data_IF_163437475387
#
_entry.id   IF_163437475387
#
_cell.length_a   1.000
_cell.length_b   1.000
_cell.length_c   1.000
_cell.angle_alpha   90.00
_cell.angle_beta   90.00
_cell.angle_gamma   90.00
#
_symmetry.space_group_name_H-M   'P 1'
#
loop_
_entity.id
_entity.type
_entity.pdbx_description
1 polymer ?
#
# COMPACT_ATOMS: atom_id res chain seq x y z
N UNK A 1 -18.75 -8.26 -5.04
CA UNK A 1 -17.73 -7.35 -5.14
C UNK A 1 -17.21 -7.74 -6.42
N UNK A 2 -17.41 -6.18 -6.84
CA UNK A 2 -16.86 -6.15 -8.57
C UNK A 2 -15.22 -4.97 -8.49
N UNK A 3 -14.74 -5.72 -9.52
CA UNK A 3 -13.15 -5.51 -9.85
C UNK A 3 -12.94 -5.27 -11.34
N UNK A 4 -12.18 -4.30 -11.56
CA UNK A 4 -12.91 -3.75 -13.46
C UNK A 4 -13.86 -4.24 -14.19
N UNK A 5 -14.75 -4.06 -13.47
CA UNK A 5 -16.32 -4.67 -14.17
C UNK A 5 -16.26 -6.08 -13.96
N UNK A 6 -15.98 -7.08 -13.36
CA UNK A 6 -15.77 -7.94 -12.98
C UNK A 6 -16.31 -8.58 -11.84
N UNK A 7 -17.24 -9.59 -11.49
CA UNK A 7 -17.73 -10.18 -10.58
C UNK A 7 -16.87 -11.03 -9.97
N UNK A 8 -16.09 -10.44 -8.74
CA UNK A 8 -15.02 -10.82 -8.13
C UNK A 8 -15.59 -12.06 -6.50
N UNK A 9 -16.83 -11.71 -6.54
CA UNK A 9 -17.43 -12.23 -5.23
C UNK A 9 -16.90 -13.45 -4.37
N UNK A 10 -17.26 -14.74 -5.72
CA UNK A 10 -16.67 -16.32 -5.34
C UNK A 10 -14.97 -16.52 -5.68
N UNK A 11 -13.93 -15.47 -6.14
CA UNK A 11 -13.27 -15.70 -6.87
C UNK A 11 -12.21 -15.69 -5.14
N UNK A 12 -11.58 -16.81 -5.04
CA UNK A 12 -10.34 -17.05 -4.54
C UNK A 12 -9.65 -15.38 -4.06
N UNK A 13 -9.37 -14.53 -2.92
CA UNK A 13 -8.32 -14.17 -2.51
C UNK A 13 -6.93 -13.78 -3.47
N UNK A 14 -6.60 -14.66 -3.67
CA UNK A 14 -5.21 -14.98 -4.23
C UNK A 14 -5.47 -15.01 -5.68
N UNK A 15 -6.33 -15.00 -6.35
CA UNK A 15 -6.40 -14.83 -7.96
C UNK A 15 -7.64 -13.30 -8.17
N UNK A 16 -7.66 -12.73 -7.28
CA UNK A 16 -8.19 -11.45 -7.12
C UNK A 16 -7.21 -10.43 -7.58
N UNK A 17 -6.01 -10.62 -7.62
CA UNK A 17 -5.11 -9.48 -8.10
C UNK A 17 -4.88 -8.34 -7.29
N UNK A 18 -5.00 -8.62 -6.12
CA UNK A 18 -5.07 -7.52 -5.13
C UNK A 18 -3.76 -7.50 -4.12
N UNK A 19 -2.86 -6.51 -4.00
CA UNK A 19 -2.14 -6.42 -3.49
C UNK A 19 -2.42 -6.20 -1.67
N UNK A 20 -2.22 -6.19 -0.59
CA UNK A 20 -2.39 -6.23 0.75
C UNK A 20 -1.34 -5.84 1.48
N UNK A 21 -1.90 -4.64 2.17
CA UNK A 21 -0.51 -4.29 3.19
C UNK A 21 -0.96 -4.04 4.48
N UNK A 22 -0.32 -4.73 5.61
CA UNK A 22 -1.48 -5.16 7.14
C UNK A 22 -0.30 -4.22 7.55
N UNK A 23 -1.15 -3.42 8.62
CA UNK A 23 -0.08 -2.54 9.81
C UNK A 23 0.88 -3.05 10.33
N UNK A 24 1.27 -4.43 10.72
CA UNK A 24 2.59 -4.62 11.15
C UNK A 24 3.13 -4.94 9.94
N UNK A 25 3.34 -4.20 8.64
CA UNK A 25 3.83 -4.81 7.67
C UNK A 25 4.08 -6.40 7.03
N UNK A 26 3.96 -7.04 7.77
CA UNK A 26 4.09 -8.61 7.53
C UNK A 26 5.36 -9.22 7.24
N UNK A 27 6.43 -8.37 7.53
CA UNK A 27 7.71 -8.64 6.88
C UNK A 27 8.53 -10.27 6.97
N UNK A 28 8.83 -10.63 6.04
CA UNK A 28 9.43 -12.09 5.94
C UNK A 28 10.87 -11.82 6.94
N UNK A 29 11.22 -11.68 8.45
CA UNK A 29 12.62 -11.71 8.79
C UNK A 29 13.33 -12.27 8.70
N UNK A 30 13.61 -13.21 7.71
CA UNK A 30 14.96 -14.07 7.72
C UNK A 30 15.12 -13.84 5.92
N UNK A 31 14.53 -12.81 5.31
CA UNK A 31 14.51 -12.71 3.87
C UNK A 31 15.39 -10.80 3.72
N UNK A 32 16.07 -10.69 2.76
CA UNK A 32 16.57 -9.45 2.91
C UNK A 32 15.87 -8.79 2.02
N UNK A 33 15.65 -6.85 2.15
CA UNK A 33 14.77 -6.11 1.31
C UNK A 33 14.34 -6.55 -0.44
N UNK A 34 15.46 -6.74 -1.12
CA UNK A 34 15.57 -7.74 -2.20
C UNK A 34 14.53 -8.53 -2.24
N UNK A 35 14.65 -10.04 -1.50
CA UNK A 35 13.95 -10.90 -1.62
C UNK A 35 12.53 -10.77 -0.63
N UNK A 36 12.06 -9.97 -0.42
CA UNK A 36 10.85 -9.31 0.53
C UNK A 36 10.13 -9.28 -0.50
N UNK A 37 10.82 -8.54 -1.25
CA UNK A 37 9.81 -7.49 -2.43
C UNK A 37 9.81 -8.66 -4.07
N UNK A 38 11.07 -9.28 -4.04
CA UNK A 38 10.64 -10.35 -5.45
C UNK A 38 9.82 -11.57 -4.70
N UNK A 39 9.57 -11.62 -3.20
CA UNK A 39 8.39 -12.96 -3.37
C UNK A 39 7.74 -13.79 -3.83
N UNK A 40 6.72 -12.33 -3.97
CA UNK A 40 5.27 -12.71 -5.25
C UNK A 40 5.86 -13.09 -6.36
N UNK A 41 6.61 -12.80 -6.92
CA UNK A 41 7.26 -13.05 -8.13
C UNK A 41 8.25 -14.49 -8.51
N UNK A 42 8.58 -14.60 -7.31
CA UNK A 42 9.58 -16.07 -6.95
C UNK A 42 8.44 -17.29 -7.38
N UNK A 43 7.28 -17.16 -6.38
CA UNK A 43 6.25 -17.99 -5.99
C UNK A 43 5.17 -17.83 -7.91
N UNK A 44 5.53 -16.91 -8.11
CA UNK A 44 5.11 -16.87 -9.65
C UNK A 44 6.01 -17.39 -10.31
N UNK A 45 6.65 -18.31 -10.13
CA UNK A 45 8.04 -18.82 -11.27
C UNK A 45 8.29 -17.35 -11.92
N UNK A 46 8.59 -16.55 -11.78
CA UNK A 46 8.58 -15.73 -13.04
C UNK A 46 10.23 -15.54 -13.46
N UNK A 47 10.77 -15.40 -14.44
CA UNK A 47 12.39 -15.37 -15.10
C UNK A 47 12.76 -14.50 -14.16
N UNK A 48 14.13 -15.17 -13.84
CA UNK A 48 15.41 -14.35 -12.94
C UNK A 48 15.58 -13.28 -12.70
N UNK A 49 15.67 -12.78 -14.93
CA UNK A 49 16.07 -11.26 -15.11
C UNK A 49 15.08 -10.66 -14.51
N UNK A 50 13.55 -10.65 -15.04
CA UNK A 50 12.61 -10.05 -14.97
C UNK A 50 12.54 -10.03 -13.22
N UNK A 51 12.66 -10.73 -12.65
CA UNK A 51 12.30 -10.45 -11.42
C UNK A 51 13.61 -9.41 -10.34
N UNK A 52 14.57 -9.39 -11.20
CA UNK A 52 15.78 -8.19 -10.55
C UNK A 52 15.36 -7.34 -11.37
N UNK A 53 14.60 -6.95 -12.76
CA UNK A 53 14.37 -5.21 -13.30
C UNK A 53 13.14 -5.23 -12.23
N UNK A 54 11.80 -5.86 -12.37
CA UNK A 54 11.16 -5.34 -11.71
C UNK A 54 11.15 -4.83 -10.36
N UNK A 55 12.21 -5.64 -9.24
CA UNK A 55 12.68 -5.52 -8.13
C UNK A 55 13.46 -4.49 -8.04
N UNK A 56 14.47 -4.32 -8.93
CA UNK A 56 15.43 -3.08 -9.22
C UNK A 56 14.06 -1.59 -9.22
N UNK A 57 13.47 -1.79 -10.12
CA UNK A 57 12.69 -0.40 -10.60
C UNK A 57 11.81 -0.05 -9.36
N UNK A 58 11.12 -1.24 -8.15
CA UNK A 58 10.21 -0.78 -6.96
C UNK A 58 11.24 -0.33 -5.72
N UNK A 59 12.28 -0.96 -5.62
CA UNK A 59 13.39 0.02 -4.79
C UNK A 59 13.72 1.08 -5.20
N UNK A 60 13.92 1.27 -6.51
CA UNK A 60 14.41 2.84 -7.19
C UNK A 60 13.05 3.87 -6.60
N UNK A 61 11.91 3.32 -6.99
CA UNK A 61 10.44 3.99 -6.87
C UNK A 61 10.03 4.23 -5.27
N UNK A 62 10.98 3.61 -4.18
CA UNK A 62 10.17 3.46 -2.87
C UNK A 62 11.81 3.96 -2.37
N UNK A 63 12.62 4.51 -2.86
CA UNK A 63 13.89 4.71 -2.46
C UNK A 63 14.37 3.97 -1.36
N UNK A 64 14.97 2.72 -1.79
CA UNK A 64 15.35 1.72 -1.20
C UNK A 64 16.42 0.86 -1.55
N UNK A 65 17.09 1.60 -2.33
CA UNK A 65 17.90 0.46 -3.13
C UNK A 65 19.16 0.54 -2.64
N UNK A 66 19.65 1.37 -2.01
CA UNK A 66 20.78 1.19 -1.14
C UNK A 66 21.10 0.01 0.26
N UNK A 67 19.24 -0.22 0.60
CA UNK A 67 19.20 -1.09 1.46
C UNK A 67 18.46 -2.24 1.28
N UNK A 68 18.84 -2.91 -0.46
CA UNK A 68 18.31 -4.15 -0.71
C UNK A 68 18.79 -5.43 0.09
N UNK A 69 20.05 -5.49 0.37
CA UNK A 69 20.80 -6.60 1.11
C UNK A 69 19.87 -6.72 2.73
N UNK A 70 20.15 -5.50 3.12
CA UNK A 70 19.51 -5.14 4.06
C UNK A 70 18.23 -5.94 5.14
N UNK A 71 18.30 -6.58 5.71
CA UNK A 71 17.00 -7.47 6.56
C UNK A 71 16.16 -6.39 6.97
N UNK A 72 14.73 -6.66 7.13
CA UNK A 72 14.04 -6.12 7.83
C UNK A 72 14.29 -5.37 8.88
N UNK A 73 14.91 -6.00 10.26
CA UNK A 73 15.25 -5.21 11.23
C UNK A 73 16.48 -4.63 11.23
N UNK A 74 16.77 -4.20 10.85
CA UNK A 74 17.49 -3.04 10.04
C UNK A 74 17.25 -2.06 9.36
N UNK A 75 15.81 -1.84 9.05
CA UNK A 75 15.43 -0.57 8.95
C UNK A 75 14.34 -0.02 9.74
N UNK A 76 14.08 1.49 9.51
CA UNK A 76 13.46 1.92 10.16
C UNK A 76 11.96 1.66 10.05
N UNK A 77 10.64 2.18 10.85
CA UNK A 77 9.08 1.67 10.48
C UNK A 77 9.11 2.14 8.99
N UNK A 78 9.02 3.96 8.69
CA UNK A 78 8.44 3.88 7.54
C UNK A 78 9.48 3.26 6.62
N UNK A 79 10.88 2.95 6.28
CA UNK A 79 11.61 1.80 5.59
C UNK A 79 10.75 0.75 5.09
N UNK A 80 10.26 -0.27 6.57
CA UNK A 80 9.81 -1.20 6.45
C UNK A 80 8.33 -1.50 5.71
N UNK A 81 7.85 0.21 6.10
CA UNK A 81 6.25 0.29 5.33
C UNK A 81 6.73 0.39 3.65
N UNK A 82 7.43 1.32 3.45
CA UNK A 82 7.68 1.34 1.96
C UNK A 82 8.39 0.05 1.32
N UNK A 83 8.96 -0.80 1.91
CA UNK A 83 9.48 -2.06 1.50
C UNK A 83 8.10 -3.00 0.95
N UNK A 84 6.91 -2.96 2.05
CA UNK A 84 6.10 -3.93 2.09
C UNK A 84 4.73 -3.43 0.72
N UNK A 85 4.99 -2.21 0.70
CA UNK A 85 4.22 -1.17 -0.53
C UNK A 85 4.97 -2.05 -2.01
N UNK A 86 6.17 -1.98 -1.81
CA UNK A 86 6.74 -2.70 -2.99
C UNK A 86 6.70 -4.01 -3.21
N UNK A 87 6.94 -4.86 -2.34
CA UNK A 87 6.52 -5.96 -2.47
C UNK A 87 4.78 -6.39 -2.86
N UNK A 88 3.99 -5.51 -2.50
CA UNK A 88 2.64 -5.75 -2.67
C UNK A 88 2.32 -5.44 -4.23
N UNK A 89 3.22 -4.24 -5.16
CA UNK A 89 3.46 -3.66 -6.08
C UNK A 89 4.23 -4.75 -7.11
N UNK A 90 4.96 -5.30 -6.60
CA UNK A 90 5.61 -6.10 -7.32
C UNK A 90 4.86 -7.22 -8.19
N UNK A 91 3.48 -7.59 -8.09
CA UNK A 91 2.59 -8.86 -8.23
C UNK A 91 1.69 -8.51 -9.62
N UNK A 92 1.74 -6.06 -9.38
CA UNK A 92 0.88 -5.93 -10.55
C UNK A 92 -0.38 -5.78 -10.28
N UNK A 93 -1.06 -5.07 -8.99
CA UNK A 93 -2.54 -5.66 -8.40
C UNK A 93 -3.13 -4.72 -9.01
N UNK A 94 -4.01 -5.18 -9.22
CA UNK A 94 -5.58 -3.75 -9.49
C UNK A 94 -5.87 -3.09 -8.64
N UNK A 95 -5.97 -4.05 -7.55
CA UNK A 95 -6.13 -3.52 -6.12
C UNK A 95 -5.29 -3.16 -5.31
N UNK A 96 -4.78 -1.72 -4.59
CA UNK A 96 -4.35 -2.03 -2.81
C UNK A 96 -4.31 -1.76 -1.85
N UNK A 97 -4.77 -2.77 -1.62
CA UNK A 97 -5.75 -2.70 0.30
C UNK A 97 -4.45 -2.00 1.54
N UNK A 98 -4.43 -0.90 1.67
CA UNK A 98 -3.80 -0.73 3.45
C UNK A 98 -4.28 -0.33 3.61
N UNK A 99 -3.86 -1.49 5.12
CA UNK A 99 -4.56 -1.14 6.56
C UNK A 99 -3.94 -0.38 7.44
N UNK A 100 -4.16 0.96 8.15
CA UNK A 100 -3.56 1.66 8.79
C UNK A 100 -2.02 2.25 8.18
N UNK A 101 -1.87 2.28 7.40
CA UNK A 101 -0.84 2.99 6.68
C UNK A 101 0.30 3.82 7.34
N UNK A 102 -0.23 4.05 8.04
CA UNK A 102 0.53 5.45 8.79
C UNK A 102 0.81 5.28 10.45
N UNK A 103 0.33 4.43 11.01
CA UNK A 103 -0.44 4.39 12.62
C UNK A 103 0.64 3.96 13.33
N UNK A 104 1.93 3.47 13.10
CA UNK A 104 2.78 3.29 13.90
C UNK A 104 3.88 3.97 13.95
N UNK A 105 4.21 5.33 12.89
CA UNK A 105 5.55 6.14 12.72
C UNK A 105 4.92 7.60 13.28
N UNK A 106 6.51 8.16 13.65
CA UNK A 106 6.67 9.31 14.38
C UNK A 106 6.20 10.61 12.85
N UNK A 107 5.60 11.68 13.70
CA UNK A 107 4.99 12.84 12.65
C UNK A 107 5.75 12.75 11.63
N UNK A 108 6.96 13.45 11.44
CA UNK A 108 7.70 13.56 10.58
C UNK A 108 7.42 12.64 9.08
N UNK A 109 7.91 10.81 9.81
CA UNK A 109 7.77 9.86 8.39
C UNK A 109 6.45 9.72 8.24
N UNK A 110 5.33 10.63 8.81
CA UNK A 110 4.02 10.15 8.61
C UNK A 110 3.86 10.98 7.33
N UNK A 111 4.65 12.13 7.63
CA UNK A 111 4.63 13.32 6.25
C UNK A 111 4.68 12.86 5.54
N UNK A 112 5.87 12.75 5.54
CA UNK A 112 6.37 12.16 4.36
C UNK A 112 6.33 10.78 3.37
N UNK A 113 5.58 9.69 4.40
CA UNK A 113 5.06 8.52 3.15
C UNK A 113 3.86 9.24 2.92
N UNK A 114 2.89 9.98 3.27
CA UNK A 114 1.77 10.41 2.75
C UNK A 114 1.88 11.17 1.66
N UNK A 115 2.94 12.12 1.27
CA UNK A 115 3.48 13.05 0.31
C UNK A 115 4.00 11.91 -1.17
N UNK A 116 5.00 10.80 -0.25
CA UNK A 116 5.08 9.98 -1.03
C UNK A 116 4.06 9.37 -1.92
N UNK A 117 2.88 8.78 -1.09
CA UNK A 117 2.16 7.81 -1.37
C UNK A 117 1.04 8.30 -2.25
N UNK A 118 0.67 9.65 -2.23
CA UNK A 118 0.10 10.30 -3.02
C UNK A 118 0.85 10.64 -4.30
N UNK A 119 2.12 10.94 -4.52
CA UNK A 119 2.86 10.48 -5.84
C UNK A 119 2.79 8.95 -6.18
N UNK A 120 3.12 7.80 -5.39
CA UNK A 120 2.95 6.92 -6.01
C UNK A 120 1.50 6.67 -6.55
N UNK A 121 0.82 6.81 -5.98
CA UNK A 121 -0.72 7.18 -6.84
C UNK A 121 -0.90 7.88 -8.44
N UNK A 122 -0.31 9.03 -8.72
CA UNK A 122 -0.29 9.56 -9.91
C UNK A 122 0.73 9.26 -10.45
N UNK A 123 1.92 8.30 -10.33
CA UNK A 123 2.69 7.46 -11.05
C UNK A 123 1.96 6.35 -11.65
N UNK A 124 1.83 5.06 -10.96
CA UNK A 124 1.10 4.14 -10.86
C UNK A 124 -0.56 3.84 -11.11
N UNK A 125 -1.07 4.30 -11.04
CA UNK A 125 -2.30 4.40 -11.18
C UNK A 125 -2.99 3.07 -10.70
N UNK A 126 -2.95 2.81 -9.69
CA UNK A 126 -3.47 1.76 -9.12
C UNK A 126 -4.96 2.19 -8.64
N UNK A 127 -5.75 1.46 -8.42
CA UNK A 127 -6.74 2.05 -7.07
C UNK A 127 -6.20 1.63 -5.68
N UNK A 128 -6.29 2.36 -4.68
CA UNK A 128 -6.38 2.59 -3.46
C UNK A 128 -6.87 2.23 -2.74
N UNK A 129 -7.38 1.40 -0.96
CA UNK A 129 -7.95 1.56 -0.60
C UNK A 129 -7.60 1.88 0.59
N UNK A 130 -7.30 2.82 1.24
CA UNK A 130 -6.65 2.59 2.84
C UNK A 130 -7.61 2.66 4.09
N UNK A 131 -7.36 2.34 5.49
CA UNK A 131 -8.08 2.58 6.37
C UNK A 131 -7.40 3.51 7.29
N UNK A 132 -7.92 4.15 8.10
CA UNK A 132 -7.38 5.08 9.34
C UNK A 132 -8.90 5.56 9.72
N UNK A 133 -7.79 5.98 11.53
CA UNK A 133 -8.47 6.80 12.27
C UNK A 133 -8.50 8.11 12.38
N UNK A 134 -7.09 8.60 12.08
CA UNK A 134 -7.04 9.80 11.59
C UNK A 134 -7.44 10.77 10.44
N UNK A 135 -7.82 11.66 10.41
CA UNK A 135 -8.58 12.53 9.65
C UNK A 135 -8.01 13.24 8.98
N UNK A 136 -6.52 13.71 9.13
CA UNK A 136 -6.01 14.29 8.26
C UNK A 136 -4.94 13.46 7.36
N UNK A 137 -4.81 11.94 8.06
CA UNK A 137 -4.46 11.17 6.62
C UNK A 137 -5.39 11.03 5.38
N UNK A 138 -7.12 10.86 5.84
CA UNK A 138 -7.84 10.71 4.60
C UNK A 138 -8.08 11.95 3.91
N UNK A 139 -8.03 13.16 4.84
CA UNK A 139 -8.26 14.34 3.69
C UNK A 139 -6.76 15.05 3.16
N UNK A 140 -5.79 14.32 3.48
CA UNK A 140 -4.32 14.64 2.74
C UNK A 140 -4.53 13.85 1.38
N UNK A 141 -4.60 12.36 1.64
CA UNK A 141 -4.46 11.52 0.87
C UNK A 141 -5.45 11.03 -0.24
N UNK A 142 -6.95 10.79 0.03
CA UNK A 142 -7.92 10.15 -0.68
C UNK A 142 -8.24 11.17 -1.64
N UNK A 143 -9.05 11.14 -2.90
CA UNK A 143 -9.60 11.17 -3.62
C UNK A 143 -11.34 11.33 -3.32
N UNK A 144 -11.85 10.31 -2.99
CA UNK A 144 -13.05 9.90 -1.88
C UNK A 144 -12.88 9.59 -0.29
N UNK A 145 -13.51 9.72 0.38
CA UNK A 145 -13.48 9.62 2.10
C UNK A 145 -15.09 8.67 2.23
N UNK A 146 -14.93 7.68 3.21
CA UNK A 146 -16.62 6.79 3.61
C UNK A 146 -15.96 6.92 4.69
N UNK A 147 -17.06 7.72 5.77
CA UNK A 147 -16.88 7.73 6.97
C UNK A 147 -17.98 6.50 7.63
N UNK A 148 -17.25 6.19 8.24
CA UNK A 148 -18.14 4.56 8.93
C UNK A 148 -18.21 4.70 10.70
N UNK A 149 -19.30 4.84 10.95
CA UNK A 149 -19.73 5.00 12.39
C UNK A 149 -20.92 4.11 12.85
N UNK A 150 -20.30 3.17 13.89
CA UNK A 150 -20.80 2.18 14.54
C UNK A 150 -21.29 1.02 13.24
N UNK A 151 -20.43 0.88 12.26
CA UNK A 151 -21.30 -0.54 11.51
C UNK A 151 -21.43 0.17 9.98
N UNK A 152 -21.70 1.18 10.18
CA UNK A 152 -22.98 1.90 9.14
C UNK A 152 -21.85 3.09 8.40
N UNK A 153 -22.08 3.08 7.16
CA UNK A 153 -21.63 4.17 6.20
C UNK A 153 -22.31 5.79 6.91
N UNK A 154 -21.55 6.34 6.80
CA UNK A 154 -22.64 7.74 7.93
C UNK A 154 -22.42 9.24 6.53
N UNK A 155 -21.26 9.34 5.58
CA UNK A 155 -21.29 9.67 4.66
C UNK A 155 -20.10 9.34 3.89
N UNK A 156 -20.35 9.94 2.72
CA UNK A 156 -19.28 9.39 1.38
C UNK A 156 -19.09 10.59 0.32
N UNK A 157 -17.83 11.50 0.35
CA UNK A 157 -17.83 12.28 -0.06
C UNK A 157 -16.27 12.72 -0.96
N UNK A 158 -15.93 13.96 -1.45
CA UNK A 158 -14.54 14.34 -1.72
C UNK A 158 -14.05 14.81 0.28
N UNK A 159 -12.47 14.92 0.13
CA UNK A 159 -11.92 15.51 1.23
C UNK A 159 -12.92 16.97 1.56
N UNK A 160 -13.01 17.98 0.48
CA UNK A 160 -13.67 19.02 0.60
C UNK A 160 -15.20 19.46 0.71
N UNK A 161 -15.86 18.40 0.49
CA UNK A 161 -17.24 18.37 0.61
C UNK A 161 -17.23 17.69 2.48
N UNK A 162 -16.28 16.36 2.94
CA UNK A 162 -16.74 16.39 4.36
C UNK A 162 -16.07 17.56 4.98
N UNK A 163 -14.86 18.19 4.57
CA UNK A 163 -14.82 19.34 5.35
C UNK A 163 -15.78 20.44 5.72
N UNK A 164 -16.11 20.94 4.63
CA UNK A 164 -17.18 21.91 4.93
C UNK A 164 -19.21 21.82 4.88
N UNK A 165 -18.64 20.05 4.84
CA UNK A 165 -20.76 19.97 5.01
C UNK A 165 -20.20 18.81 5.58
N UNK A 166 -19.79 18.07 6.86
CA UNK A 166 -19.95 17.77 7.67
C UNK A 166 -21.53 16.81 7.91
N UNK A 167 -21.53 15.51 8.21
CA UNK A 167 -22.99 15.06 8.30
C UNK A 167 -23.09 14.93 10.06
N UNK A 168 -22.14 15.08 10.39
CA UNK A 168 -22.45 15.55 12.16
C UNK A 168 -21.55 16.20 12.60
#
# INVERSE_FOLDING_TARGET
>A
VEIEGVDATDVPAQRRDVGFVFQHYAAFKHLSVFRNVAFGLEIRKRPKAEIRERVGELLELVHLSQFADRLPAQLSGGQRQRMALARALAVEPKVLLLDEPFGALDAKVRKELRDWLRRLHDEVHVTTIFVTHDQEEALEVADEIVVINGGRVEQVGSPDELYDHPAN
#
